data_IF_644567510793
#
_entry.id   IF_644567510793
#
_cell.length_a   1.000
_cell.length_b   1.000
_cell.length_c   1.000
_cell.angle_alpha   90.00
_cell.angle_beta   90.00
_cell.angle_gamma   90.00
#
_symmetry.space_group_name_H-M   'P 1'
#
loop_
_entity.id
_entity.type
_entity.pdbx_description
1 polymer ?
2 polymer ?
#
# COMPACT_ATOMS: atom_id res chain seq x y z
N UNK A 89 -16.72 26.22 -15.56
CA UNK A 89 -16.06 25.03 -16.09
C UNK A 89 -14.94 24.58 -15.15
N UNK A 90 -14.16 25.55 -14.66
CA UNK A 90 -13.11 25.24 -13.70
C UNK A 90 -13.69 24.64 -12.42
N UNK A 91 -14.96 24.91 -12.12
CA UNK A 91 -15.59 24.29 -10.96
C UNK A 91 -15.60 22.78 -11.08
N UNK A 92 -15.66 22.26 -12.31
CA UNK A 92 -15.69 20.82 -12.57
C UNK A 92 -14.59 20.48 -13.55
N UNK A 93 -13.41 20.15 -13.03
CA UNK A 93 -12.29 19.72 -13.83
C UNK A 93 -11.62 18.54 -13.14
N UNK A 94 -10.99 17.64 -13.90
CA UNK A 94 -10.35 16.49 -13.27
C UNK A 94 -9.25 16.91 -12.31
N UNK A 95 -9.09 16.13 -11.23
CA UNK A 95 -7.97 16.32 -10.31
C UNK A 95 -6.71 15.76 -10.95
N UNK A 96 -5.70 16.60 -11.13
CA UNK A 96 -4.45 16.16 -11.73
C UNK A 96 -3.51 15.65 -10.65
N UNK A 97 -3.05 14.40 -10.71
CA UNK A 97 -2.11 13.92 -9.69
C UNK A 97 -0.80 14.71 -9.73
N UNK A 98 -0.20 14.87 -8.55
CA UNK A 98 1.00 15.67 -8.39
C UNK A 98 2.16 14.76 -7.97
N UNK A 99 3.31 14.95 -8.61
CA UNK A 99 4.50 14.17 -8.33
C UNK A 99 5.71 15.09 -8.22
N UNK A 100 6.83 14.52 -7.77
CA UNK A 100 8.07 15.26 -7.62
C UNK A 100 9.23 14.28 -7.73
N UNK A 101 9.95 14.32 -8.85
CA UNK A 101 11.10 13.44 -9.04
C UNK A 101 12.17 13.70 -7.99
N UNK A 102 12.21 14.92 -7.44
CA UNK A 102 13.19 15.24 -6.40
C UNK A 102 13.11 14.23 -5.27
N UNK A 103 11.89 13.88 -4.86
CA UNK A 103 11.70 12.85 -3.85
C UNK A 103 11.76 11.45 -4.44
N UNK A 104 11.42 11.26 -5.72
CA UNK A 104 11.46 9.92 -6.30
C UNK A 104 12.88 9.37 -6.26
N UNK A 105 13.87 10.20 -6.62
CA UNK A 105 15.25 9.71 -6.62
C UNK A 105 15.81 9.60 -5.20
N UNK A 106 15.30 10.40 -4.27
CA UNK A 106 15.79 10.37 -2.90
C UNK A 106 15.26 9.15 -2.15
N UNK A 107 14.03 8.73 -2.46
CA UNK A 107 13.47 7.54 -1.84
C UNK A 107 14.29 6.31 -2.17
N UNK A 108 14.91 6.28 -3.36
CA UNK A 108 15.74 5.12 -3.71
C UNK A 108 16.90 4.99 -2.75
N UNK A 109 17.60 6.09 -2.46
CA UNK A 109 18.74 6.03 -1.56
C UNK A 109 18.27 5.71 -0.15
N UNK A 110 17.13 6.27 0.28
CA UNK A 110 16.63 5.93 1.61
C UNK A 110 16.36 4.44 1.71
N UNK A 111 15.70 3.87 0.72
CA UNK A 111 15.38 2.44 0.75
C UNK A 111 16.65 1.60 0.71
N UNK A 112 17.63 1.99 -0.09
CA UNK A 112 18.88 1.23 -0.15
C UNK A 112 19.59 1.27 1.19
N UNK A 113 19.65 2.43 1.83
CA UNK A 113 20.30 2.53 3.12
C UNK A 113 19.61 1.65 4.15
N UNK A 114 18.27 1.69 4.18
CA UNK A 114 17.55 0.85 5.14
C UNK A 114 17.76 -0.62 4.83
N UNK A 115 17.81 -0.98 3.54
CA UNK A 115 18.10 -2.35 3.15
C UNK A 115 19.42 -2.81 3.74
N UNK A 116 20.48 -2.03 3.52
CA UNK A 116 21.79 -2.43 4.00
C UNK A 116 21.80 -2.56 5.53
N UNK A 117 21.24 -1.56 6.22
CA UNK A 117 21.30 -1.59 7.68
C UNK A 117 20.51 -2.76 8.24
N UNK A 118 19.29 -3.01 7.72
CA UNK A 118 18.51 -4.14 8.18
C UNK A 118 19.21 -5.45 7.89
N UNK A 119 19.77 -5.59 6.70
CA UNK A 119 20.50 -6.81 6.36
C UNK A 119 21.60 -7.06 7.38
N UNK A 120 22.46 -6.06 7.61
CA UNK A 120 23.60 -6.28 8.51
C UNK A 120 23.13 -6.59 9.92
N UNK A 121 22.19 -5.79 10.45
CA UNK A 121 21.78 -5.99 11.83
C UNK A 121 21.12 -7.33 12.05
N UNK A 122 20.19 -7.71 11.18
CA UNK A 122 19.49 -8.98 11.35
C UNK A 122 20.44 -10.14 11.16
N UNK A 123 21.38 -10.03 10.21
CA UNK A 123 22.36 -11.09 10.04
C UNK A 123 23.20 -11.27 11.29
N UNK A 124 23.63 -10.16 11.92
CA UNK A 124 24.42 -10.28 13.14
C UNK A 124 23.59 -10.89 14.27
N UNK A 125 22.33 -10.49 14.41
CA UNK A 125 21.50 -11.06 15.46
C UNK A 125 21.35 -12.57 15.26
N UNK A 126 21.07 -12.97 14.02
CA UNK A 126 20.93 -14.40 13.72
C UNK A 126 22.23 -15.14 14.01
N UNK A 127 23.37 -14.59 13.59
CA UNK A 127 24.63 -15.27 13.82
C UNK A 127 24.91 -15.43 15.30
N UNK A 128 24.69 -14.37 16.08
CA UNK A 128 24.97 -14.44 17.51
C UNK A 128 24.07 -15.47 18.19
N UNK A 129 22.79 -15.48 17.82
CA UNK A 129 21.88 -16.42 18.48
C UNK A 129 22.17 -17.86 18.06
N UNK A 130 22.48 -18.09 16.79
CA UNK A 130 22.61 -19.44 16.25
C UNK A 130 24.02 -20.00 16.39
N UNK A 131 24.99 -19.20 16.80
CA UNK A 131 26.36 -19.71 16.89
C UNK A 131 26.51 -20.71 18.02
N UNK A 132 26.04 -20.36 19.22
CA UNK A 132 26.18 -21.21 20.40
C UNK A 132 24.79 -21.55 20.92
N UNK A 133 24.54 -22.84 21.12
CA UNK A 133 23.26 -23.32 21.62
C UNK A 133 23.12 -23.19 23.13
N UNK A 134 24.16 -22.76 23.82
CA UNK A 134 24.12 -22.61 25.27
C UNK A 134 23.34 -21.36 25.62
N UNK A 135 22.48 -21.47 26.63
CA UNK A 135 21.69 -20.33 27.07
C UNK A 135 20.67 -19.85 26.07
N UNK A 136 20.00 -20.77 25.37
CA UNK A 136 18.94 -20.41 24.43
C UNK A 136 17.64 -20.33 25.22
N UNK A 137 17.18 -19.10 25.48
CA UNK A 137 16.00 -18.87 26.30
C UNK A 137 14.80 -18.56 25.41
N UNK A 138 13.67 -18.26 26.05
CA UNK A 138 12.47 -17.86 25.32
C UNK A 138 12.72 -16.58 24.53
N UNK A 139 13.40 -15.63 25.16
CA UNK A 139 13.68 -14.37 24.48
C UNK A 139 14.53 -14.59 23.24
N UNK A 140 15.48 -15.52 23.31
CA UNK A 140 16.31 -15.79 22.14
C UNK A 140 15.48 -16.33 20.99
N UNK A 141 14.53 -17.21 21.27
CA UNK A 141 13.67 -17.75 20.22
C UNK A 141 12.83 -16.63 19.61
N UNK A 142 12.23 -15.79 20.45
CA UNK A 142 11.44 -14.67 19.94
C UNK A 142 12.29 -13.77 19.07
N UNK A 143 13.50 -13.44 19.52
CA UNK A 143 14.37 -12.55 18.75
C UNK A 143 14.78 -13.19 17.44
N UNK A 144 15.01 -14.50 17.43
CA UNK A 144 15.39 -15.17 16.20
C UNK A 144 14.26 -15.10 15.17
N UNK A 145 13.02 -15.36 15.61
CA UNK A 145 11.89 -15.22 14.69
C UNK A 145 11.75 -13.79 14.21
N UNK A 146 11.90 -12.81 15.11
CA UNK A 146 11.77 -11.42 14.73
C UNK A 146 12.84 -11.02 13.72
N UNK A 147 14.08 -11.48 13.93
CA UNK A 147 15.16 -11.20 12.99
C UNK A 147 14.87 -11.82 11.63
N UNK A 148 14.34 -13.04 11.61
CA UNK A 148 13.96 -13.63 10.33
C UNK A 148 12.94 -12.78 9.61
N UNK A 149 11.90 -12.34 10.32
CA UNK A 149 10.86 -11.53 9.68
C UNK A 149 11.44 -10.23 9.14
N UNK A 150 12.24 -9.54 9.94
CA UNK A 150 12.82 -8.27 9.51
C UNK A 150 13.75 -8.46 8.34
N UNK A 151 14.53 -9.54 8.33
CA UNK A 151 15.43 -9.81 7.22
C UNK A 151 14.66 -10.04 5.93
N UNK A 152 13.55 -10.79 6.01
CA UNK A 152 12.75 -11.00 4.79
C UNK A 152 12.14 -9.70 4.29
N UNK A 153 11.62 -8.87 5.21
CA UNK A 153 11.07 -7.58 4.81
C UNK A 153 12.12 -6.73 4.12
N UNK A 154 13.31 -6.64 4.72
CA UNK A 154 14.39 -5.88 4.10
C UNK A 154 14.76 -6.45 2.75
N UNK A 155 14.79 -7.78 2.63
CA UNK A 155 15.14 -8.41 1.37
C UNK A 155 14.13 -8.07 0.28
N UNK A 156 12.86 -7.85 0.64
CA UNK A 156 11.88 -7.38 -0.33
C UNK A 156 11.98 -5.90 -0.63
N UNK A 157 12.58 -5.11 0.26
CA UNK A 157 12.60 -3.65 0.05
C UNK A 157 13.14 -3.21 -1.31
N UNK A 158 14.26 -3.74 -1.81
CA UNK A 158 14.83 -3.18 -3.06
C UNK A 158 13.89 -3.21 -4.25
N UNK A 159 13.09 -4.27 -4.39
CA UNK A 159 12.13 -4.32 -5.50
C UNK A 159 11.11 -3.20 -5.34
N UNK A 160 10.69 -2.92 -4.10
CA UNK A 160 9.79 -1.82 -3.85
C UNK A 160 10.44 -0.49 -4.23
N UNK A 161 11.73 -0.34 -3.95
CA UNK A 161 12.42 0.89 -4.33
C UNK A 161 12.43 1.07 -5.86
N UNK A 162 12.75 0.00 -6.58
CA UNK A 162 12.74 0.10 -8.04
C UNK A 162 11.35 0.42 -8.57
N UNK A 163 10.32 -0.19 -7.97
CA UNK A 163 8.96 0.14 -8.35
C UNK A 163 8.66 1.61 -8.13
N UNK A 164 9.03 2.14 -6.96
CA UNK A 164 8.84 3.56 -6.72
C UNK A 164 9.58 4.40 -7.76
N UNK A 165 10.72 3.92 -8.24
CA UNK A 165 11.45 4.65 -9.26
C UNK A 165 10.63 4.72 -10.54
N UNK A 166 10.20 3.58 -11.06
CA UNK A 166 9.59 3.54 -12.38
C UNK A 166 8.26 2.81 -12.46
N UNK A 167 7.58 2.59 -11.34
CA UNK A 167 6.31 1.88 -11.35
C UNK A 167 6.51 0.40 -11.54
N UNK A 168 5.44 -0.36 -11.31
CA UNK A 168 5.54 -1.82 -11.34
C UNK A 168 5.59 -2.29 -12.79
N UNK A 169 6.82 -2.43 -13.29
CA UNK A 169 7.05 -2.96 -14.63
C UNK A 169 7.45 -4.43 -14.58
N UNK A 170 7.33 -5.09 -13.43
CA UNK A 170 7.89 -6.41 -13.24
C UNK A 170 6.88 -7.54 -13.46
N UNK A 171 5.62 -7.23 -13.73
CA UNK A 171 4.62 -8.22 -14.03
C UNK A 171 3.75 -8.54 -12.82
N UNK A 172 2.71 -9.32 -13.08
CA UNK A 172 1.74 -9.66 -12.05
C UNK A 172 2.26 -10.70 -11.08
N UNK A 173 3.03 -11.68 -11.57
CA UNK A 173 3.52 -12.74 -10.70
C UNK A 173 4.37 -12.16 -9.57
N UNK A 174 5.32 -11.30 -9.91
CA UNK A 174 6.17 -10.71 -8.89
C UNK A 174 5.38 -9.75 -8.00
N UNK A 175 4.39 -9.05 -8.56
CA UNK A 175 3.52 -8.23 -7.72
C UNK A 175 2.91 -9.08 -6.62
N UNK A 176 2.27 -10.19 -6.98
CA UNK A 176 1.64 -11.04 -5.98
C UNK A 176 2.66 -11.61 -5.00
N UNK A 177 3.78 -12.13 -5.51
CA UNK A 177 4.74 -12.80 -4.63
C UNK A 177 5.35 -11.81 -3.64
N UNK A 178 5.84 -10.67 -4.14
CA UNK A 178 6.49 -9.71 -3.28
C UNK A 178 5.49 -9.12 -2.30
N UNK A 179 4.26 -8.85 -2.74
CA UNK A 179 3.26 -8.33 -1.83
C UNK A 179 2.96 -9.31 -0.71
N UNK A 180 2.83 -10.60 -1.05
CA UNK A 180 2.58 -11.61 -0.03
C UNK A 180 3.72 -11.66 0.97
N UNK A 181 4.96 -11.68 0.48
CA UNK A 181 6.10 -11.76 1.40
C UNK A 181 6.14 -10.54 2.32
N UNK A 182 5.98 -9.35 1.74
CA UNK A 182 6.04 -8.12 2.53
C UNK A 182 4.98 -8.11 3.61
N UNK A 183 3.72 -8.42 3.25
CA UNK A 183 2.66 -8.33 4.24
C UNK A 183 2.75 -9.44 5.28
N UNK A 184 3.14 -10.64 4.87
CA UNK A 184 3.33 -11.73 5.83
C UNK A 184 4.35 -11.31 6.88
N UNK A 185 5.48 -10.76 6.43
CA UNK A 185 6.52 -10.40 7.38
C UNK A 185 6.13 -9.18 8.22
N UNK A 186 5.35 -8.27 7.66
CA UNK A 186 4.85 -7.14 8.46
C UNK A 186 3.98 -7.63 9.62
N UNK A 187 3.00 -8.47 9.31
CA UNK A 187 2.14 -9.01 10.36
C UNK A 187 2.96 -9.82 11.36
N UNK A 188 3.91 -10.61 10.87
CA UNK A 188 4.74 -11.41 11.77
C UNK A 188 5.51 -10.53 12.72
N UNK A 189 6.12 -9.45 12.22
CA UNK A 189 6.87 -8.56 13.10
C UNK A 189 5.98 -7.96 14.17
N UNK A 190 4.81 -7.45 13.78
CA UNK A 190 3.95 -6.81 14.77
C UNK A 190 3.53 -7.82 15.83
N UNK A 191 3.09 -9.00 15.41
CA UNK A 191 2.59 -9.98 16.37
C UNK A 191 3.72 -10.54 17.23
N UNK A 192 4.94 -10.61 16.70
CA UNK A 192 6.07 -11.03 17.51
C UNK A 192 6.41 -9.97 18.56
N UNK A 193 6.29 -8.69 18.22
CA UNK A 193 6.45 -7.67 19.25
C UNK A 193 5.42 -7.82 20.35
N UNK A 194 4.17 -8.09 19.98
CA UNK A 194 3.14 -8.31 20.99
C UNK A 194 3.46 -9.53 21.85
N UNK A 195 3.95 -10.60 21.23
CA UNK A 195 4.31 -11.80 21.99
C UNK A 195 5.45 -11.53 22.96
N UNK A 196 6.47 -10.79 22.53
CA UNK A 196 7.56 -10.43 23.42
C UNK A 196 7.03 -9.62 24.59
N UNK A 197 6.10 -8.70 24.32
CA UNK A 197 5.50 -7.92 25.39
C UNK A 197 4.81 -8.81 26.41
N UNK A 198 4.00 -9.75 25.93
CA UNK A 198 3.28 -10.64 26.86
C UNK A 198 4.27 -11.48 27.65
N UNK A 199 5.34 -11.94 27.00
CA UNK A 199 6.35 -12.74 27.68
C UNK A 199 6.99 -11.95 28.83
N UNK A 200 7.39 -10.71 28.56
CA UNK A 200 8.00 -9.91 29.60
C UNK A 200 7.00 -9.62 30.72
N UNK A 201 5.74 -9.38 30.37
CA UNK A 201 4.72 -9.20 31.40
C UNK A 201 4.67 -10.41 32.32
N UNK A 202 4.56 -11.61 31.73
CA UNK A 202 4.47 -12.82 32.54
C UNK A 202 5.72 -13.07 33.36
N UNK A 203 6.89 -12.69 32.85
CA UNK A 203 8.13 -12.92 33.56
C UNK A 203 8.34 -11.96 34.72
N UNK A 204 7.86 -10.73 34.61
CA UNK A 204 8.12 -9.70 35.61
C UNK A 204 6.94 -9.57 36.58
N UNK A 205 5.73 -9.39 36.06
CA UNK A 205 4.58 -9.19 36.94
C UNK A 205 4.26 -10.46 37.71
N UNK A 206 4.02 -11.55 36.99
CA UNK A 206 3.76 -12.85 37.62
C UNK A 206 5.04 -13.66 37.77
N UNK A 207 6.06 -13.07 38.41
CA UNK A 207 7.27 -13.84 38.66
C UNK A 207 7.07 -14.81 39.83
N UNK A 208 6.27 -14.41 40.81
CA UNK A 208 6.00 -15.28 41.95
C UNK A 208 4.86 -16.25 41.69
N UNK A 209 4.02 -15.99 40.69
CA UNK A 209 2.86 -16.84 40.43
C UNK A 209 3.24 -17.96 39.45
N UNK A 210 2.33 -18.91 39.31
CA UNK A 210 2.55 -20.08 38.45
C UNK A 210 2.27 -19.79 36.99
N UNK A 211 1.69 -18.64 36.67
CA UNK A 211 1.39 -18.31 35.28
C UNK A 211 2.65 -18.12 34.45
N UNK A 212 3.76 -17.73 35.08
CA UNK A 212 5.02 -17.57 34.36
C UNK A 212 5.46 -18.86 33.68
N UNK A 213 5.08 -20.02 34.22
CA UNK A 213 5.41 -21.29 33.61
C UNK A 213 4.78 -21.48 32.24
N UNK A 214 3.75 -20.70 31.91
CA UNK A 214 3.07 -20.80 30.62
C UNK A 214 3.84 -20.14 29.51
N UNK A 215 4.94 -19.46 29.82
CA UNK A 215 5.76 -18.79 28.83
C UNK A 215 6.83 -19.71 28.24
N UNK A 216 6.71 -21.01 28.47
CA UNK A 216 7.60 -22.00 27.88
C UNK A 216 7.06 -22.56 26.58
N UNK A 217 5.99 -21.97 26.04
CA UNK A 217 5.36 -22.40 24.80
C UNK A 217 5.83 -21.59 23.60
N UNK A 218 7.09 -21.14 23.61
CA UNK A 218 7.54 -20.19 22.60
C UNK A 218 7.42 -20.78 21.21
N UNK A 219 7.81 -22.05 21.05
CA UNK A 219 7.85 -22.62 19.70
C UNK A 219 6.48 -22.62 19.06
N UNK A 220 5.47 -23.08 19.79
CA UNK A 220 4.13 -23.18 19.22
C UNK A 220 3.46 -21.82 19.13
N UNK A 221 3.75 -20.91 20.06
CA UNK A 221 3.22 -19.55 19.94
C UNK A 221 3.78 -18.87 18.70
N UNK A 222 5.08 -19.01 18.45
CA UNK A 222 5.69 -18.41 17.26
C UNK A 222 5.15 -19.06 16.00
N UNK A 223 4.98 -20.38 16.01
CA UNK A 223 4.42 -21.05 14.85
C UNK A 223 2.99 -20.58 14.58
N UNK A 224 2.20 -20.42 15.63
CA UNK A 224 0.83 -19.93 15.47
C UNK A 224 0.82 -18.50 14.93
N UNK A 225 1.75 -17.67 15.40
CA UNK A 225 1.82 -16.29 14.90
C UNK A 225 2.17 -16.29 13.42
N UNK A 226 3.15 -17.10 13.01
CA UNK A 226 3.48 -17.18 11.60
C UNK A 226 2.28 -17.65 10.78
N UNK A 227 1.54 -18.64 11.29
CA UNK A 227 0.37 -19.11 10.57
C UNK A 227 -0.71 -18.04 10.45
N UNK A 228 -0.96 -17.30 11.52
CA UNK A 228 -1.97 -16.24 11.47
C UNK A 228 -1.53 -15.14 10.50
N UNK A 229 -0.25 -14.81 10.48
CA UNK A 229 0.26 -13.82 9.53
C UNK A 229 0.07 -14.29 8.10
N UNK A 230 0.37 -15.56 7.84
CA UNK A 230 0.13 -16.10 6.50
C UNK A 230 -1.35 -16.03 6.14
N UNK A 231 -2.22 -16.32 7.10
CA UNK A 231 -3.66 -16.26 6.84
C UNK A 231 -4.11 -14.84 6.51
N UNK A 232 -3.64 -13.85 7.26
CA UNK A 232 -4.08 -12.48 7.07
C UNK A 232 -3.54 -11.84 5.80
N UNK A 233 -2.54 -12.44 5.15
CA UNK A 233 -1.97 -11.91 3.94
C UNK A 233 -2.57 -12.53 2.68
N UNK A 234 -3.58 -13.39 2.82
CA UNK A 234 -4.18 -14.00 1.64
C UNK A 234 -4.80 -12.97 0.70
N UNK A 235 -5.56 -11.99 1.16
CA UNK A 235 -6.20 -11.05 0.21
C UNK A 235 -5.21 -10.36 -0.70
N UNK A 236 -4.00 -10.10 -0.22
CA UNK A 236 -2.97 -9.50 -1.05
C UNK A 236 -2.63 -10.41 -2.22
N UNK A 237 -2.47 -11.72 -1.96
CA UNK A 237 -2.15 -12.64 -3.03
C UNK A 237 -3.33 -12.84 -3.97
N UNK A 238 -4.54 -12.90 -3.42
CA UNK A 238 -5.70 -13.25 -4.24
C UNK A 238 -6.09 -12.15 -5.20
N UNK A 239 -6.06 -10.90 -4.75
CA UNK A 239 -6.66 -9.78 -5.48
C UNK A 239 -5.65 -8.71 -5.85
N UNK A 240 -4.51 -9.08 -6.42
CA UNK A 240 -3.50 -8.09 -6.81
C UNK A 240 -3.02 -8.34 -8.23
N UNK A 241 -2.86 -7.25 -8.98
CA UNK A 241 -2.36 -7.29 -10.34
C UNK A 241 -1.73 -5.94 -10.67
N UNK A 242 -1.06 -5.88 -11.82
CA UNK A 242 -0.50 -4.64 -12.32
C UNK A 242 -1.58 -3.87 -13.06
N UNK A 243 -2.04 -2.77 -12.46
CA UNK A 243 -3.10 -1.93 -13.01
C UNK A 243 -2.41 -0.81 -13.78
N UNK A 244 -2.82 -0.63 -15.04
CA UNK A 244 -2.31 0.43 -15.89
C UNK A 244 -3.34 1.55 -15.97
N UNK A 245 -2.91 2.76 -15.65
CA UNK A 245 -3.76 3.94 -15.70
C UNK A 245 -3.43 4.74 -16.97
N UNK A 246 -4.05 5.92 -17.11
CA UNK A 246 -3.77 6.81 -18.22
C UNK A 246 -3.03 8.07 -17.82
N UNK A 247 -3.06 8.45 -16.54
CA UNK A 247 -2.31 9.59 -16.04
C UNK A 247 -1.26 9.21 -15.01
N UNK A 248 -1.20 7.94 -14.62
CA UNK A 248 -0.25 7.46 -13.61
C UNK A 248 0.39 6.18 -14.14
N UNK A 249 1.57 5.88 -13.62
CA UNK A 249 2.33 4.72 -14.04
C UNK A 249 1.71 3.44 -13.48
N UNK A 250 2.06 2.28 -14.06
CA UNK A 250 1.46 1.02 -13.59
C UNK A 250 1.74 0.79 -12.11
N UNK A 251 0.77 0.19 -11.42
CA UNK A 251 0.90 -0.03 -9.99
C UNK A 251 0.46 -1.45 -9.64
N UNK A 252 1.16 -2.05 -8.69
CA UNK A 252 0.80 -3.36 -8.17
C UNK A 252 -0.36 -3.16 -7.18
N UNK A 253 -1.55 -3.01 -7.75
CA UNK A 253 -2.75 -2.64 -7.02
C UNK A 253 -3.67 -3.84 -6.90
N UNK A 254 -4.86 -3.63 -6.34
CA UNK A 254 -5.87 -4.67 -6.21
C UNK A 254 -6.90 -4.57 -7.32
N UNK A 255 -7.54 -5.71 -7.62
CA UNK A 255 -8.58 -5.80 -8.64
C UNK A 255 -9.68 -6.72 -8.10
N UNK A 256 -10.68 -6.15 -7.44
CA UNK A 256 -11.75 -6.91 -6.83
C UNK A 256 -13.09 -6.71 -7.52
N UNK A 257 -13.10 -6.19 -8.74
CA UNK A 257 -14.32 -6.00 -9.50
C UNK A 257 -14.76 -4.55 -9.49
N UNK A 258 -16.02 -4.34 -9.90
CA UNK A 258 -16.52 -2.99 -10.07
C UNK A 258 -16.48 -2.19 -8.78
N UNK A 259 -16.61 -2.86 -7.63
CA UNK A 259 -16.61 -2.18 -6.33
C UNK A 259 -15.28 -2.34 -5.61
N UNK A 260 -14.18 -2.30 -6.34
CA UNK A 260 -12.87 -2.51 -5.73
C UNK A 260 -12.56 -1.46 -4.67
N UNK A 261 -13.07 -0.24 -4.84
CA UNK A 261 -12.77 0.83 -3.89
C UNK A 261 -13.32 0.49 -2.50
N UNK A 262 -14.61 0.16 -2.44
CA UNK A 262 -15.22 -0.13 -1.14
C UNK A 262 -14.65 -1.41 -0.52
N UNK A 263 -14.43 -2.44 -1.33
CA UNK A 263 -13.85 -3.66 -0.80
C UNK A 263 -12.45 -3.39 -0.27
N UNK A 264 -11.69 -2.54 -0.95
CA UNK A 264 -10.37 -2.19 -0.46
C UNK A 264 -10.45 -1.44 0.87
N UNK A 265 -11.42 -0.53 0.99
CA UNK A 265 -11.59 0.17 2.26
C UNK A 265 -11.92 -0.81 3.38
N UNK A 266 -12.76 -1.82 3.11
CA UNK A 266 -13.07 -2.81 4.13
C UNK A 266 -11.84 -3.66 4.46
N UNK A 267 -11.11 -4.12 3.44
CA UNK A 267 -9.91 -4.90 3.69
C UNK A 267 -8.88 -4.11 4.48
N UNK A 268 -8.94 -2.78 4.44
CA UNK A 268 -8.05 -1.97 5.25
C UNK A 268 -8.29 -2.17 6.74
N UNK A 269 -9.43 -2.75 7.12
CA UNK A 269 -9.71 -2.94 8.55
C UNK A 269 -8.75 -3.95 9.15
N UNK A 270 -8.36 -4.98 8.40
CA UNK A 270 -7.46 -5.99 8.92
C UNK A 270 -6.10 -5.41 9.31
N UNK A 271 -5.37 -4.71 8.44
CA UNK A 271 -4.08 -4.16 8.86
C UNK A 271 -4.18 -3.13 9.96
N UNK A 272 -5.34 -2.50 10.15
CA UNK A 272 -5.51 -1.47 11.16
C UNK A 272 -6.02 -2.00 12.49
N UNK A 273 -6.50 -3.24 12.54
CA UNK A 273 -6.98 -3.85 13.78
C UNK A 273 -6.06 -4.96 14.28
N UNK A 274 -5.69 -5.89 13.40
CA UNK A 274 -4.70 -6.91 13.73
C UNK A 274 -3.28 -6.43 13.49
N UNK A 275 -3.10 -5.21 13.02
CA UNK A 275 -1.78 -4.70 12.70
C UNK A 275 -1.39 -3.49 13.53
N UNK A 276 -2.37 -2.70 13.96
CA UNK A 276 -2.07 -1.58 14.84
C UNK A 276 -2.79 -1.67 16.18
N UNK A 277 -4.12 -1.78 16.16
CA UNK A 277 -4.90 -1.54 17.37
C UNK A 277 -4.70 -2.65 18.38
N UNK A 278 -4.88 -3.90 17.96
CA UNK A 278 -4.82 -5.02 18.91
C UNK A 278 -3.41 -5.15 19.46
N UNK A 279 -2.37 -5.17 18.62
CA UNK A 279 -1.00 -5.19 19.17
C UNK A 279 -0.70 -3.99 20.05
N UNK A 280 -1.17 -2.80 19.67
CA UNK A 280 -0.90 -1.62 20.48
C UNK A 280 -1.54 -1.75 21.86
N UNK A 281 -2.78 -2.24 21.92
CA UNK A 281 -3.45 -2.40 23.20
C UNK A 281 -2.78 -3.46 24.05
N UNK A 282 -2.39 -4.59 23.44
CA UNK A 282 -1.70 -5.63 24.19
C UNK A 282 -0.40 -5.09 24.76
N UNK A 283 0.39 -4.39 23.93
CA UNK A 283 1.64 -3.84 24.39
C UNK A 283 1.42 -2.83 25.49
N UNK A 284 0.44 -1.94 25.34
CA UNK A 284 0.18 -0.94 26.36
C UNK A 284 -0.19 -1.59 27.69
N UNK A 285 -1.12 -2.54 27.68
CA UNK A 285 -1.51 -3.22 28.91
C UNK A 285 -0.31 -3.90 29.56
N UNK A 286 0.39 -4.73 28.80
CA UNK A 286 1.47 -5.53 29.35
C UNK A 286 2.57 -4.64 29.91
N UNK A 287 3.04 -3.68 29.12
CA UNK A 287 4.13 -2.82 29.57
C UNK A 287 3.71 -1.85 30.66
N UNK A 288 2.44 -1.42 30.69
CA UNK A 288 1.99 -0.59 31.78
C UNK A 288 2.03 -1.32 33.11
N UNK A 289 1.52 -2.55 33.13
CA UNK A 289 1.58 -3.30 34.38
C UNK A 289 3.01 -3.69 34.73
N UNK A 290 3.84 -3.98 33.72
CA UNK A 290 5.25 -4.26 33.97
C UNK A 290 5.93 -3.07 34.63
N UNK A 291 5.66 -1.86 34.11
CA UNK A 291 6.23 -0.66 34.70
C UNK A 291 5.70 -0.45 36.12
N UNK A 292 4.42 -0.72 36.35
CA UNK A 292 3.90 -0.56 37.70
C UNK A 292 4.61 -1.48 38.67
N UNK A 293 4.89 -2.72 38.27
CA UNK A 293 5.61 -3.62 39.17
C UNK A 293 7.06 -3.21 39.34
N UNK A 294 7.73 -2.80 38.26
CA UNK A 294 9.13 -2.41 38.38
C UNK A 294 9.30 -1.18 39.25
N UNK A 295 8.45 -0.17 39.10
CA UNK A 295 8.63 1.07 39.86
C UNK A 295 8.60 0.84 41.35
N UNK A 296 7.83 -0.16 41.81
CA UNK A 296 7.74 -0.50 43.21
C UNK A 296 8.82 -1.47 43.64
N UNK A 297 9.65 -1.95 42.72
CA UNK A 297 10.73 -2.86 43.05
C UNK A 297 11.90 -2.09 43.65
N UNK A 298 12.87 -2.85 44.16
CA UNK A 298 14.04 -2.28 44.83
C UNK A 298 15.35 -2.66 44.14
N UNK A 299 15.28 -3.10 42.89
CA UNK A 299 16.48 -3.52 42.18
C UNK A 299 17.36 -2.32 41.85
N UNK A 300 18.62 -2.60 41.51
CA UNK A 300 19.50 -1.57 41.04
C UNK A 300 19.40 -1.34 39.55
N UNK A 301 18.90 -2.32 38.80
CA UNK A 301 18.76 -2.21 37.36
C UNK A 301 17.33 -1.95 36.93
N UNK A 302 16.46 -1.54 37.86
CA UNK A 302 15.10 -1.21 37.47
C UNK A 302 15.07 -0.06 36.49
N UNK A 303 15.92 0.94 36.71
CA UNK A 303 15.85 2.17 35.92
C UNK A 303 16.16 1.91 34.46
N UNK A 304 17.20 1.13 34.19
CA UNK A 304 17.53 0.82 32.81
C UNK A 304 16.41 0.05 32.13
N UNK A 305 15.79 -0.88 32.87
CA UNK A 305 14.68 -1.65 32.31
C UNK A 305 13.50 -0.73 31.96
N UNK A 306 13.20 0.22 32.85
CA UNK A 306 12.12 1.15 32.58
C UNK A 306 12.42 2.01 31.36
N UNK A 307 13.66 2.49 31.24
CA UNK A 307 14.04 3.25 30.05
C UNK A 307 13.90 2.42 28.79
N UNK A 308 14.30 1.16 28.84
CA UNK A 308 14.22 0.31 27.65
C UNK A 308 12.76 0.08 27.27
N UNK A 309 11.89 -0.13 28.26
CA UNK A 309 10.47 -0.31 27.97
C UNK A 309 9.90 0.95 27.33
N UNK A 310 10.24 2.12 27.88
CA UNK A 310 9.76 3.36 27.29
C UNK A 310 10.23 3.50 25.86
N UNK A 311 11.51 3.20 25.60
CA UNK A 311 12.04 3.30 24.26
C UNK A 311 11.33 2.37 23.31
N UNK A 312 11.06 1.14 23.74
CA UNK A 312 10.37 0.19 22.88
C UNK A 312 9.00 0.73 22.49
N UNK A 313 8.24 1.19 23.48
CA UNK A 313 6.88 1.68 23.19
C UNK A 313 6.94 2.91 22.27
N UNK A 314 7.85 3.84 22.57
CA UNK A 314 7.93 5.05 21.76
C UNK A 314 8.35 4.75 20.34
N UNK A 315 9.28 3.82 20.14
CA UNK A 315 9.69 3.47 18.79
C UNK A 315 8.54 2.84 18.04
N UNK A 316 7.79 1.94 18.69
CA UNK A 316 6.63 1.35 18.03
C UNK A 316 5.66 2.44 17.58
N UNK A 317 5.34 3.37 18.48
CA UNK A 317 4.40 4.44 18.13
C UNK A 317 4.95 5.29 16.99
N UNK A 318 6.18 5.77 17.11
CA UNK A 318 6.77 6.59 16.07
C UNK A 318 6.72 5.89 14.72
N UNK A 319 6.97 4.57 14.71
CA UNK A 319 7.01 3.86 13.45
C UNK A 319 5.62 3.73 12.84
N UNK A 320 4.60 3.39 13.64
CA UNK A 320 3.35 2.93 13.06
C UNK A 320 2.17 3.87 13.23
N UNK A 321 2.13 4.72 14.26
CA UNK A 321 0.98 5.58 14.44
C UNK A 321 0.78 6.56 13.30
N UNK A 322 1.80 7.27 12.81
CA UNK A 322 1.57 8.21 11.70
C UNK A 322 0.97 7.57 10.47
N UNK A 323 1.46 6.39 10.09
CA UNK A 323 0.95 5.72 8.89
C UNK A 323 -0.52 5.37 9.05
N UNK A 324 -0.90 4.86 10.22
CA UNK A 324 -2.29 4.48 10.43
C UNK A 324 -3.20 5.70 10.57
N UNK A 325 -2.70 6.80 11.13
CA UNK A 325 -3.47 8.02 11.16
C UNK A 325 -3.74 8.53 9.74
N UNK A 326 -2.71 8.51 8.89
CA UNK A 326 -2.91 8.94 7.51
C UNK A 326 -3.87 8.01 6.79
N UNK A 327 -3.76 6.71 7.05
CA UNK A 327 -4.67 5.76 6.42
C UNK A 327 -6.11 6.00 6.85
N UNK A 328 -6.33 6.27 8.14
CA UNK A 328 -7.67 6.60 8.62
C UNK A 328 -8.17 7.89 7.99
N UNK A 329 -7.30 8.87 7.83
CA UNK A 329 -7.71 10.11 7.18
C UNK A 329 -8.16 9.84 5.75
N UNK A 330 -7.42 9.01 5.02
CA UNK A 330 -7.81 8.65 3.67
C UNK A 330 -9.15 7.92 3.66
N UNK A 331 -9.35 6.98 4.58
CA UNK A 331 -10.59 6.24 4.63
C UNK A 331 -11.77 7.17 4.93
N UNK A 332 -11.58 8.12 5.83
CA UNK A 332 -12.63 9.09 6.11
C UNK A 332 -12.92 9.94 4.89
N UNK A 333 -11.88 10.38 4.17
CA UNK A 333 -12.10 11.21 3.00
C UNK A 333 -12.86 10.47 1.91
N UNK A 334 -12.50 9.21 1.66
CA UNK A 334 -13.17 8.45 0.61
C UNK A 334 -14.65 8.26 0.89
N UNK A 335 -15.04 8.23 2.17
CA UNK A 335 -16.42 8.00 2.56
C UNK A 335 -17.22 9.29 2.72
N UNK A 336 -16.68 10.42 2.29
CA UNK A 336 -17.34 11.73 2.31
C UNK A 336 -17.47 12.29 3.72
N UNK A 337 -16.84 11.66 4.73
CA UNK A 337 -16.86 12.23 6.07
C UNK A 337 -16.13 13.57 6.09
N UNK A 338 -14.98 13.64 5.43
CA UNK A 338 -14.23 14.88 5.25
C UNK A 338 -14.35 15.29 3.79
N UNK A 339 -14.66 16.56 3.56
CA UNK A 339 -14.87 17.03 2.20
C UNK A 339 -13.60 16.81 1.37
N UNK A 340 -13.80 16.49 0.10
CA UNK A 340 -12.73 16.04 -0.77
C UNK A 340 -12.36 17.13 -1.77
N UNK A 341 -11.06 17.34 -1.98
CA UNK A 341 -10.56 18.28 -2.97
C UNK A 341 -9.23 17.76 -3.50
N UNK A 342 -8.79 18.34 -4.63
CA UNK A 342 -7.55 17.89 -5.25
C UNK A 342 -6.37 18.08 -4.30
N UNK A 343 -6.29 19.24 -3.66
CA UNK A 343 -5.16 19.52 -2.77
C UNK A 343 -5.14 18.57 -1.59
N UNK A 344 -6.30 18.23 -1.05
CA UNK A 344 -6.34 17.28 0.06
C UNK A 344 -5.84 15.91 -0.39
N UNK A 345 -6.19 15.50 -1.62
CA UNK A 345 -5.67 14.25 -2.16
C UNK A 345 -4.15 14.30 -2.25
N UNK A 346 -3.60 15.40 -2.75
CA UNK A 346 -2.16 15.52 -2.85
C UNK A 346 -1.51 15.42 -1.48
N UNK A 347 -2.11 16.09 -0.48
CA UNK A 347 -1.57 16.06 0.86
C UNK A 347 -1.57 14.64 1.41
N UNK A 348 -2.67 13.92 1.20
CA UNK A 348 -2.74 12.55 1.73
C UNK A 348 -1.75 11.65 1.02
N UNK A 349 -1.54 11.85 -0.28
CA UNK A 349 -0.56 11.03 -1.00
C UNK A 349 0.85 11.28 -0.48
N UNK A 350 1.22 12.55 -0.31
CA UNK A 350 2.54 12.86 0.22
C UNK A 350 2.70 12.30 1.63
N UNK A 351 1.66 12.42 2.46
CA UNK A 351 1.72 11.87 3.81
C UNK A 351 1.90 10.37 3.78
N UNK A 352 1.20 9.69 2.87
CA UNK A 352 1.34 8.24 2.77
C UNK A 352 2.75 7.86 2.40
N UNK A 353 3.34 8.55 1.43
CA UNK A 353 4.72 8.25 1.05
C UNK A 353 5.67 8.44 2.23
N UNK A 354 5.58 9.59 2.89
CA UNK A 354 6.49 9.87 4.00
C UNK A 354 6.33 8.86 5.13
N UNK A 355 5.08 8.52 5.45
CA UNK A 355 4.83 7.60 6.56
C UNK A 355 5.22 6.18 6.21
N UNK A 356 5.12 5.78 4.94
CA UNK A 356 5.67 4.49 4.55
C UNK A 356 7.17 4.45 4.75
N UNK A 357 7.87 5.51 4.34
CA UNK A 357 9.31 5.57 4.57
C UNK A 357 9.59 5.46 6.07
N UNK A 358 8.83 6.19 6.88
CA UNK A 358 9.05 6.17 8.33
C UNK A 358 8.83 4.78 8.92
N UNK A 359 7.77 4.10 8.49
CA UNK A 359 7.46 2.80 9.06
C UNK A 359 8.43 1.73 8.60
N UNK A 360 9.07 1.92 7.45
CA UNK A 360 10.01 0.93 6.96
C UNK A 360 11.25 0.80 7.86
N UNK A 361 11.43 1.72 8.81
CA UNK A 361 12.61 1.70 9.67
C UNK A 361 12.50 0.72 10.82
N UNK A 362 11.37 0.04 10.99
CA UNK A 362 11.24 -0.90 12.10
C UNK A 362 12.23 -2.05 11.95
N UNK A 363 12.46 -2.51 10.71
CA UNK A 363 13.42 -3.59 10.50
C UNK A 363 14.82 -3.18 10.92
N UNK A 364 15.18 -1.92 10.69
CA UNK A 364 16.49 -1.44 11.10
C UNK A 364 16.57 -1.25 12.62
N UNK A 365 15.49 -0.76 13.23
CA UNK A 365 15.54 -0.39 14.63
C UNK A 365 15.27 -1.53 15.60
N UNK A 366 14.68 -2.64 15.12
CA UNK A 366 14.37 -3.76 16.01
C UNK A 366 15.63 -4.39 16.58
N UNK A 367 16.64 -4.68 15.75
CA UNK A 367 17.86 -5.29 16.30
C UNK A 367 18.53 -4.46 17.37
N UNK A 368 18.50 -3.13 17.26
CA UNK A 368 19.15 -2.29 18.27
C UNK A 368 18.34 -2.25 19.55
N UNK A 369 17.02 -2.34 19.46
CA UNK A 369 16.18 -2.14 20.63
C UNK A 369 15.98 -3.43 21.40
N UNK A 370 15.80 -4.55 20.70
CA UNK A 370 15.45 -5.79 21.37
C UNK A 370 16.64 -6.73 21.58
N UNK A 371 17.65 -6.67 20.71
CA UNK A 371 18.75 -7.62 20.75
C UNK A 371 20.01 -7.03 21.36
N UNK A 372 20.50 -5.92 20.83
CA UNK A 372 21.80 -5.40 21.25
C UNK A 372 21.71 -4.45 22.43
N UNK A 373 20.51 -4.24 22.99
CA UNK A 373 20.38 -3.42 24.20
C UNK A 373 20.64 -4.21 25.47
N UNK A 374 20.89 -5.51 25.36
CA UNK A 374 21.13 -6.37 26.51
C UNK A 374 22.58 -6.86 26.50
N UNK A 375 23.11 -7.08 27.70
CA UNK A 375 24.52 -7.44 27.82
C UNK A 375 24.82 -8.80 27.22
N UNK A 376 23.87 -9.73 27.29
CA UNK A 376 24.11 -11.08 26.78
C UNK A 376 24.47 -11.06 25.30
N UNK A 377 23.69 -10.35 24.49
CA UNK A 377 23.94 -10.32 23.06
C UNK A 377 25.25 -9.64 22.73
N UNK A 378 25.56 -8.54 23.42
CA UNK A 378 26.82 -7.86 23.14
C UNK A 378 28.01 -8.74 23.50
N UNK A 379 27.95 -9.42 24.64
CA UNK A 379 29.02 -10.34 25.00
C UNK A 379 29.16 -11.45 23.98
N UNK A 380 28.03 -12.02 23.56
CA UNK A 380 28.09 -13.05 22.52
C UNK A 380 28.73 -12.55 21.25
N UNK A 381 28.31 -11.36 20.78
CA UNK A 381 28.85 -10.81 19.55
C UNK A 381 30.35 -10.61 19.66
N UNK A 382 30.82 -10.10 20.79
CA UNK A 382 32.25 -9.94 20.98
C UNK A 382 32.94 -11.29 20.96
N UNK A 383 32.32 -12.32 21.56
CA UNK A 383 32.91 -13.65 21.56
C UNK A 383 33.07 -14.18 20.14
N UNK A 384 32.03 -14.03 19.31
CA UNK A 384 32.07 -14.60 17.97
C UNK A 384 33.17 -13.97 17.14
N UNK A 385 33.37 -12.66 17.27
CA UNK A 385 34.30 -11.95 16.41
C UNK A 385 35.72 -12.52 16.51
N UNK A 386 36.06 -13.15 17.62
CA UNK A 386 37.39 -13.72 17.79
C UNK A 386 37.64 -14.84 16.77
N UNK B 1 3.84 8.99 -16.13
CA UNK B 1 5.02 9.67 -15.61
C UNK B 1 4.97 9.87 -14.10
N UNK B 2 3.81 10.23 -13.55
CA UNK B 2 3.68 10.35 -12.10
C UNK B 2 3.57 8.99 -11.43
N UNK B 3 3.48 9.01 -10.10
CA UNK B 3 3.38 7.80 -9.31
C UNK B 3 2.24 7.96 -8.30
N UNK B 4 1.74 6.83 -7.82
CA UNK B 4 0.71 6.84 -6.80
C UNK B 4 0.52 5.43 -6.27
N UNK B 5 0.32 5.33 -4.96
CA UNK B 5 -0.05 4.08 -4.32
C UNK B 5 -1.52 4.06 -3.92
N UNK B 6 -2.31 5.01 -4.41
CA UNK B 6 -3.73 5.06 -4.12
C UNK B 6 -4.42 5.61 -5.37
N UNK B 7 -4.98 4.73 -6.17
CA UNK B 7 -5.71 5.14 -7.36
C UNK B 7 -7.05 5.76 -6.95
N UNK B 8 -7.35 6.92 -7.51
CA UNK B 8 -8.55 7.67 -7.14
C UNK B 8 -9.29 8.10 -8.39
N UNK B 9 -10.56 8.44 -8.21
CA UNK B 9 -11.39 8.88 -9.33
C UNK B 9 -10.81 10.15 -9.94
N UNK B 10 -11.10 10.34 -11.22
CA UNK B 10 -10.58 11.48 -11.97
C UNK B 10 -11.55 12.64 -12.01
N UNK B 11 -12.66 12.57 -11.28
CA UNK B 11 -13.64 13.65 -11.29
C UNK B 11 -14.27 13.76 -9.91
N UNK B 12 -14.32 14.98 -9.38
CA UNK B 12 -14.96 15.27 -8.11
C UNK B 12 -16.42 15.68 -8.28
N UNK B 13 -16.73 16.48 -9.30
CA UNK B 13 -18.09 16.82 -9.65
C UNK B 13 -18.17 16.99 -11.16
N UNK B 14 -19.38 16.85 -11.69
CA UNK B 14 -19.59 16.77 -13.13
C UNK B 14 -20.58 17.82 -13.58
N UNK B 15 -20.51 18.16 -14.86
CA UNK B 15 -21.42 19.09 -15.49
C UNK B 15 -22.09 18.42 -16.68
N UNK B 16 -23.07 19.11 -17.26
CA UNK B 16 -23.83 18.62 -18.40
C UNK B 16 -24.12 19.78 -19.35
N UNK B 17 -23.78 19.60 -20.62
CA UNK B 17 -24.10 20.60 -21.63
C UNK B 17 -22.90 21.13 -22.40
N UNK B 18 -21.74 20.48 -22.26
CA UNK B 18 -20.57 20.91 -23.03
C UNK B 18 -20.89 20.87 -24.51
N UNK B 19 -20.66 21.99 -25.19
CA UNK B 19 -21.04 22.09 -26.59
C UNK B 19 -20.06 21.32 -27.47
N UNK B 20 -20.59 20.52 -28.39
CA UNK B 20 -19.75 19.70 -29.26
C UNK B 20 -18.74 20.54 -30.04
N UNK B 21 -19.12 21.77 -30.42
CA UNK B 21 -18.22 22.61 -31.19
C UNK B 21 -16.90 22.83 -30.48
N UNK B 22 -16.89 22.76 -29.15
CA UNK B 22 -15.69 22.97 -28.36
C UNK B 22 -15.06 21.66 -27.88
N UNK B 23 -15.55 20.52 -28.34
CA UNK B 23 -15.04 19.22 -27.92
C UNK B 23 -14.01 18.75 -28.93
N UNK B 24 -12.83 18.37 -28.45
CA UNK B 24 -11.82 17.74 -29.29
C UNK B 24 -11.84 16.23 -29.13
N UNK B 25 -12.01 15.73 -27.92
CA UNK B 25 -12.05 14.29 -27.68
C UNK B 25 -12.87 14.02 -26.43
N UNK B 26 -13.33 12.78 -26.31
CA UNK B 26 -14.08 12.32 -25.14
C UNK B 26 -13.52 10.97 -24.72
N UNK B 27 -13.29 10.81 -23.43
CA UNK B 27 -12.79 9.56 -22.85
C UNK B 27 -13.83 9.02 -21.89
N UNK B 28 -14.15 7.74 -22.02
CA UNK B 28 -15.10 7.06 -21.14
C UNK B 28 -14.37 5.92 -20.47
N UNK B 29 -14.43 5.88 -19.14
CA UNK B 29 -13.75 4.86 -18.34
C UNK B 29 -14.77 4.14 -17.48
N UNK B 30 -14.84 2.82 -17.62
CA UNK B 30 -15.81 2.02 -16.91
C UNK B 30 -15.33 1.74 -15.49
N UNK B 31 -16.24 1.32 -14.61
CA UNK B 31 -15.86 1.07 -13.22
C UNK B 31 -14.77 0.02 -13.13
N UNK B 32 -13.89 0.18 -12.15
CA UNK B 32 -12.77 -0.70 -11.99
C UNK B 32 -11.99 -0.39 -10.73
N UNK B 33 -10.73 -0.83 -10.67
CA UNK B 33 -9.93 -0.59 -9.46
C UNK B 33 -9.68 0.88 -9.19
N UNK B 34 -10.01 1.76 -10.13
CA UNK B 34 -9.81 3.19 -9.93
C UNK B 34 -10.99 3.81 -9.21
N UNK B 35 -12.17 3.74 -9.82
CA UNK B 35 -13.37 4.35 -9.27
C UNK B 35 -14.54 3.39 -9.37
N UNK B 36 -15.54 3.58 -8.52
CA UNK B 36 -16.73 2.75 -8.52
C UNK B 36 -17.79 3.24 -9.49
N UNK B 37 -17.55 4.34 -10.19
CA UNK B 37 -18.50 4.92 -11.12
C UNK B 37 -17.82 5.20 -12.46
N UNK B 38 -18.61 5.13 -13.52
CA UNK B 38 -18.10 5.47 -14.85
C UNK B 38 -17.72 6.94 -14.90
N UNK B 39 -16.65 7.24 -15.62
CA UNK B 39 -16.13 8.60 -15.76
C UNK B 39 -16.13 9.01 -17.21
N UNK B 40 -16.60 10.22 -17.49
CA UNK B 40 -16.57 10.79 -18.83
C UNK B 40 -15.79 12.11 -18.73
N UNK B 41 -14.74 12.22 -19.54
CA UNK B 41 -13.86 13.40 -19.51
C UNK B 41 -13.73 13.90 -20.93
N UNK B 42 -14.14 15.14 -21.18
CA UNK B 42 -14.04 15.75 -22.50
C UNK B 42 -12.87 16.70 -22.53
N UNK B 43 -11.95 16.47 -23.46
CA UNK B 43 -10.83 17.36 -23.72
C UNK B 43 -11.24 18.30 -24.84
N UNK B 44 -11.27 19.60 -24.52
CA UNK B 44 -11.72 20.61 -25.47
C UNK B 44 -10.58 21.03 -26.40
N UNK B 45 -10.93 21.80 -27.43
CA UNK B 45 -9.95 22.24 -28.41
C UNK B 45 -8.93 23.21 -27.84
N UNK B 46 -9.22 23.86 -26.72
CA UNK B 46 -8.30 24.81 -26.10
C UNK B 46 -7.43 24.16 -25.02
N UNK B 47 -7.58 22.85 -24.79
CA UNK B 47 -6.80 22.14 -23.81
C UNK B 47 -7.51 21.90 -22.49
N UNK B 48 -8.58 22.63 -22.21
CA UNK B 48 -9.31 22.45 -20.96
C UNK B 48 -10.01 21.10 -20.94
N UNK B 49 -9.98 20.46 -19.78
CA UNK B 49 -10.63 19.17 -19.56
C UNK B 49 -11.85 19.37 -18.66
N UNK B 50 -12.99 18.84 -19.08
CA UNK B 50 -14.24 19.00 -18.35
C UNK B 50 -14.86 17.63 -18.10
N UNK B 51 -15.16 17.35 -16.84
CA UNK B 51 -15.86 16.11 -16.51
C UNK B 51 -17.33 16.23 -16.89
N UNK B 52 -17.96 15.10 -17.20
CA UNK B 52 -19.34 15.06 -17.62
C UNK B 52 -20.09 14.01 -16.80
N UNK B 53 -21.40 14.18 -16.71
CA UNK B 53 -22.25 13.24 -15.99
C UNK B 53 -22.67 12.09 -16.90
N UNK B 54 -22.29 10.85 -16.63
CA UNK B 54 -22.67 9.77 -17.54
C UNK B 54 -24.16 9.58 -17.70
N UNK B 55 -24.95 9.87 -16.66
CA UNK B 55 -26.38 9.60 -16.72
C UNK B 55 -27.11 10.58 -17.63
N UNK B 56 -26.59 11.79 -17.81
CA UNK B 56 -27.29 12.80 -18.56
C UNK B 56 -27.47 12.35 -20.02
N UNK B 57 -28.65 12.55 -20.62
CA UNK B 57 -28.81 12.21 -22.04
C UNK B 57 -27.87 13.00 -22.95
N UNK B 58 -27.44 14.19 -22.50
CA UNK B 58 -26.60 15.03 -23.34
C UNK B 58 -25.29 14.34 -23.67
N UNK B 59 -24.70 13.65 -22.69
CA UNK B 59 -23.44 12.95 -22.93
C UNK B 59 -23.62 11.86 -23.99
N UNK B 60 -24.70 11.09 -23.87
CA UNK B 60 -24.97 10.04 -24.85
C UNK B 60 -25.16 10.62 -26.24
N UNK B 61 -25.91 11.72 -26.34
CA UNK B 61 -26.12 12.36 -27.63
C UNK B 61 -24.81 12.84 -28.22
N UNK B 62 -23.98 13.49 -27.40
CA UNK B 62 -22.70 13.99 -27.88
C UNK B 62 -21.84 12.85 -28.40
N UNK B 63 -21.77 11.76 -27.63
CA UNK B 63 -20.92 10.64 -28.02
C UNK B 63 -21.43 10.03 -29.33
N UNK B 64 -22.75 9.85 -29.45
CA UNK B 64 -23.28 9.23 -30.66
C UNK B 64 -23.04 10.12 -31.88
N UNK B 65 -23.24 11.43 -31.73
CA UNK B 65 -22.95 12.33 -32.83
C UNK B 65 -21.48 12.29 -33.21
N UNK B 66 -20.59 12.25 -32.21
CA UNK B 66 -19.16 12.17 -32.50
C UNK B 66 -18.83 10.89 -33.27
N UNK B 67 -19.40 9.77 -32.83
CA UNK B 67 -19.13 8.50 -33.52
C UNK B 67 -19.66 8.53 -34.95
N UNK B 68 -20.84 9.12 -35.15
CA UNK B 68 -21.41 9.17 -36.49
C UNK B 68 -20.46 9.86 -37.46
N UNK B 69 -19.79 10.91 -37.00
CA UNK B 69 -18.82 11.63 -37.82
C UNK B 69 -19.49 12.18 -39.09
N UNK C 9 -3.16 11.09 -37.44
CA UNK C 9 -3.92 9.87 -37.16
C UNK C 9 -3.08 8.88 -36.36
N UNK C 10 -3.66 8.36 -35.29
CA UNK C 10 -3.00 7.37 -34.46
C UNK C 10 -3.33 5.94 -34.84
N UNK C 11 -4.10 5.73 -35.92
CA UNK C 11 -4.54 4.41 -36.34
C UNK C 11 -4.38 4.28 -37.85
N UNK C 12 -3.87 3.12 -38.29
CA UNK C 12 -3.76 2.80 -39.70
C UNK C 12 -4.80 1.77 -40.13
N UNK C 13 -4.80 0.64 -39.44
CA UNK C 13 -5.83 -0.40 -39.72
C UNK C 13 -6.49 -0.76 -38.38
N UNK C 14 -7.81 -0.93 -38.40
CA UNK C 14 -8.54 -1.24 -37.18
C UNK C 14 -8.35 -2.70 -36.79
N UNK C 15 -8.57 -2.97 -35.50
CA UNK C 15 -8.44 -4.31 -34.94
C UNK C 15 -9.81 -4.91 -34.68
N UNK C 16 -9.81 -6.19 -34.32
CA UNK C 16 -11.03 -6.91 -34.00
C UNK C 16 -10.71 -7.98 -32.96
N UNK C 17 -11.76 -8.48 -32.31
CA UNK C 17 -11.62 -9.48 -31.28
C UNK C 17 -11.54 -8.95 -29.87
N UNK C 18 -11.87 -7.68 -29.65
CA UNK C 18 -11.78 -7.06 -28.33
C UNK C 18 -13.10 -7.27 -27.61
N UNK C 19 -13.07 -8.05 -26.53
CA UNK C 19 -14.25 -8.25 -25.71
C UNK C 19 -14.36 -7.16 -24.65
N UNK C 20 -15.59 -6.85 -24.26
CA UNK C 20 -15.82 -5.86 -23.21
C UNK C 20 -15.15 -6.22 -21.89
N UNK C 21 -14.86 -7.50 -21.67
CA UNK C 21 -14.20 -7.93 -20.44
C UNK C 21 -12.73 -7.59 -20.41
N UNK C 22 -12.14 -7.22 -21.55
CA UNK C 22 -10.72 -6.85 -21.61
C UNK C 22 -10.49 -5.37 -21.82
N UNK C 23 -11.54 -4.58 -22.08
CA UNK C 23 -11.41 -3.15 -22.30
C UNK C 23 -11.38 -2.45 -20.97
N UNK C 24 -10.44 -1.53 -20.80
CA UNK C 24 -10.38 -0.70 -19.60
C UNK C 24 -10.95 0.70 -19.85
N UNK C 25 -10.68 1.27 -21.03
CA UNK C 25 -11.21 2.59 -21.35
C UNK C 25 -11.28 2.75 -22.86
N UNK C 26 -12.06 3.73 -23.29
CA UNK C 26 -12.21 4.05 -24.71
C UNK C 26 -12.11 5.56 -24.88
N UNK C 27 -11.32 5.99 -25.86
CA UNK C 27 -11.12 7.39 -26.17
C UNK C 27 -11.53 7.64 -27.61
N UNK C 28 -12.42 8.60 -27.82
CA UNK C 28 -12.95 8.92 -29.13
C UNK C 28 -12.42 10.30 -29.51
N UNK C 29 -11.68 10.38 -30.61
CA UNK C 29 -11.09 11.63 -31.08
C UNK C 29 -11.75 12.02 -32.40
N UNK C 30 -12.26 13.25 -32.44
CA UNK C 30 -12.99 13.76 -33.58
C UNK C 30 -12.04 14.31 -34.64
N UNK C 31 -12.53 14.53 -35.86
CA UNK C 31 -11.66 15.04 -36.92
C UNK C 31 -11.11 16.42 -36.58
N UNK C 32 -9.91 16.69 -37.10
CA UNK C 32 -9.24 17.94 -36.87
C UNK C 32 -7.92 18.01 -37.61
N UNK C 33 -7.09 19.00 -37.29
CA UNK C 33 -5.78 19.08 -37.94
C UNK C 33 -4.92 17.85 -37.73
N UNK C 34 -5.07 17.18 -36.58
CA UNK C 34 -4.30 15.96 -36.34
C UNK C 34 -4.66 14.87 -37.35
N UNK C 35 -5.95 14.69 -37.63
CA UNK C 35 -6.40 13.64 -38.53
C UNK C 35 -7.76 14.03 -39.11
N UNK C 36 -8.00 13.64 -40.36
CA UNK C 36 -9.26 13.95 -41.02
C UNK C 36 -10.34 12.91 -40.78
N UNK C 37 -10.00 11.80 -40.13
CA UNK C 37 -10.95 10.72 -39.87
C UNK C 37 -11.10 10.50 -38.37
N UNK C 38 -12.34 10.33 -37.93
CA UNK C 38 -12.61 10.05 -36.53
C UNK C 38 -11.92 8.76 -36.10
N UNK C 39 -11.37 8.77 -34.89
CA UNK C 39 -10.61 7.64 -34.39
C UNK C 39 -11.16 7.19 -33.04
N UNK C 40 -11.06 5.89 -32.78
CA UNK C 40 -11.44 5.33 -31.49
C UNK C 40 -10.29 4.43 -31.04
N UNK C 41 -9.76 4.70 -29.85
CA UNK C 41 -8.61 3.99 -29.31
C UNK C 41 -9.02 3.43 -27.95
N UNK C 42 -8.97 2.12 -27.81
CA UNK C 42 -9.34 1.45 -26.58
C UNK C 42 -8.11 0.98 -25.83
N UNK C 43 -8.02 1.34 -24.56
CA UNK C 43 -6.97 0.88 -23.68
C UNK C 43 -7.48 -0.35 -22.94
N UNK C 44 -6.80 -1.48 -23.16
CA UNK C 44 -7.15 -2.75 -22.55
C UNK C 44 -6.52 -2.85 -21.16
N UNK C 45 -7.00 -3.82 -20.38
CA UNK C 45 -6.52 -3.98 -19.02
C UNK C 45 -5.05 -4.38 -18.93
N UNK C 46 -4.46 -4.84 -20.04
CA UNK C 46 -3.06 -5.21 -20.06
C UNK C 46 -2.15 -4.08 -20.55
N UNK C 47 -2.71 -2.89 -20.77
CA UNK C 47 -1.94 -1.74 -21.18
C UNK C 47 -1.86 -1.52 -22.68
N UNK C 48 -2.12 -2.56 -23.47
CA UNK C 48 -2.05 -2.43 -24.92
C UNK C 48 -3.20 -1.58 -25.42
N UNK C 49 -2.95 -0.86 -26.52
CA UNK C 49 -3.93 0.02 -27.13
C UNK C 49 -4.38 -0.55 -28.46
N UNK C 50 -5.69 -0.60 -28.68
CA UNK C 50 -6.28 -1.19 -29.87
C UNK C 50 -7.10 -0.14 -30.60
N UNK C 51 -6.92 -0.07 -31.92
CA UNK C 51 -7.68 0.87 -32.73
C UNK C 51 -8.96 0.21 -33.23
N UNK C 52 -10.09 0.90 -33.08
CA UNK C 52 -11.39 0.37 -33.46
C UNK C 52 -12.02 1.25 -34.54
N UNK C 53 -12.80 0.62 -35.40
CA UNK C 53 -13.50 1.34 -36.46
C UNK C 53 -14.67 2.11 -35.88
N UNK C 54 -14.74 3.43 -36.02
CA UNK C 54 -15.89 4.17 -35.49
C UNK C 54 -17.21 3.75 -36.09
N UNK C 55 -17.24 3.37 -37.38
CA UNK C 55 -18.49 3.00 -38.02
C UNK C 55 -18.98 1.62 -37.58
N UNK C 56 -18.10 0.78 -37.05
CA UNK C 56 -18.50 -0.56 -36.64
C UNK C 56 -19.50 -0.46 -35.50
N UNK C 57 -20.59 -1.24 -35.51
CA UNK C 57 -21.50 -1.22 -34.37
C UNK C 57 -20.88 -1.69 -33.06
N UNK C 58 -19.76 -2.42 -33.13
CA UNK C 58 -19.14 -2.91 -31.90
C UNK C 58 -18.71 -1.77 -31.00
N UNK C 59 -18.14 -0.71 -31.57
CA UNK C 59 -17.73 0.44 -30.77
C UNK C 59 -18.93 1.07 -30.09
N UNK C 60 -20.03 1.24 -30.83
CA UNK C 60 -21.23 1.82 -30.24
C UNK C 60 -21.74 0.95 -29.10
N UNK C 61 -21.75 -0.36 -29.30
CA UNK C 61 -22.18 -1.27 -28.25
C UNK C 61 -21.32 -1.11 -27.00
N UNK C 62 -19.99 -1.09 -27.18
CA UNK C 62 -19.09 -0.98 -26.05
C UNK C 62 -19.35 0.33 -25.30
N UNK C 63 -19.47 1.43 -26.04
CA UNK C 63 -19.61 2.74 -25.40
C UNK C 63 -20.93 2.84 -24.66
N UNK C 64 -22.02 2.38 -25.29
CA UNK C 64 -23.33 2.47 -24.63
C UNK C 64 -23.37 1.58 -23.40
N UNK C 65 -22.76 0.39 -23.47
CA UNK C 65 -22.70 -0.46 -22.29
C UNK C 65 -21.92 0.21 -21.18
N UNK C 66 -20.79 0.84 -21.52
CA UNK C 66 -19.98 1.50 -20.50
C UNK C 66 -20.75 2.64 -19.84
N UNK C 67 -21.43 3.46 -20.65
CA UNK C 67 -22.13 4.61 -20.08
C UNK C 67 -23.24 4.18 -19.13
N UNK C 68 -23.74 2.96 -19.26
CA UNK C 68 -24.78 2.45 -18.38
C UNK C 68 -24.18 1.92 -17.08
#
# INVERSE_FOLDING_TARGET
>A
MGKTIIALSYIFCLVFADYKDDDDAANFTPVNGSSGNQSVRLVTSSSLEVLFQGPGSEDFNMESDSFEDFWKGEDLSNYSYSSTLPPFLLDAAPCEPESLEINKYFVVIIYALVFLLSLLGNSLVMLVILYSRVGRSVTDVYLLNLALADLLFALTLPIWAASKVNGWIFGTFLCKVVSLLKEVNFYSGILLLACISVDRYLAIVHATRTLTQKRYLVKFICLSIWGLSLLLALPVLLFRRTVYSSNVSPACYEDMGNNTANWRMLLRILPQSFGFIVPLLIMLFCYGFTLRTLFKAHMGQKHRAMRVIFAVVLIFLLCWLPYNLVLLADTLMRTQVIQETCERRNHIDRALDATEILGILHSCLNPLIYAFIGQKFRHGLLKILAIHGLISKDSLPKDSRPSFVGSSSGHTSTTL
>B
APLATELRCQCLQTLQGIHLKNIQSVKVKSPGPHCAQTEVIATLKNGQKACLNPASPMVKKIIEKMLKNGKSN
>C
APLATELRCQCLQTLQGIHLKNIQSVKVKSPGPHCAQTEVIATLKNGQKACLNPASPMVKKIIEKMLKNGKSN
#
